data_IF_044679228094
#
_entry.id   IF_044679228094
#
_cell.length_a   1.000
_cell.length_b   1.000
_cell.length_c   1.000
_cell.angle_alpha   90.00
_cell.angle_beta   90.00
_cell.angle_gamma   90.00
#
_symmetry.space_group_name_H-M   'P 1'
#
loop_
_entity.id
_entity.type
_entity.pdbx_description
1 polymer ?
#
# COMPACT_ATOMS: atom_id res chain seq x y z
N UNK A 1 -15.02 11.52 -6.87
CA UNK A 1 -15.30 10.69 -6.37
C UNK A 1 -14.60 10.81 -4.66
N UNK A 2 -15.07 10.48 -3.89
CA UNK A 2 -14.85 10.70 -2.33
C UNK A 2 -13.62 9.70 -2.40
N UNK A 3 -12.18 10.47 -2.16
CA UNK A 3 -11.45 9.46 -1.54
C UNK A 3 -11.23 9.83 -0.01
N UNK A 4 -10.27 8.45 0.47
CA UNK A 4 -9.99 8.22 2.02
C UNK A 4 -8.49 7.95 2.59
N UNK A 5 -8.13 8.96 3.50
CA UNK A 5 -7.12 8.60 4.20
C UNK A 5 -6.83 8.52 5.34
N UNK A 6 -6.91 7.65 6.55
CA UNK A 6 -6.94 7.00 7.24
C UNK A 6 -5.87 5.96 7.90
N UNK A 7 -5.54 6.27 9.33
CA UNK A 7 -4.30 6.01 10.09
C UNK A 7 -5.11 5.17 11.31
N UNK A 8 -4.33 3.61 11.69
CA UNK A 8 -3.95 3.17 13.24
C UNK A 8 -2.69 2.81 13.75
N UNK A 9 -2.38 3.75 14.94
CA UNK A 9 -1.61 3.21 15.47
C UNK A 9 -1.50 2.12 16.54
N UNK A 10 -0.25 2.02 17.01
CA UNK A 10 -0.16 0.51 17.76
C UNK A 10 -0.53 -0.18 17.66
N UNK A 11 -0.76 -0.63 16.84
CA UNK A 11 -1.51 -2.23 16.18
C UNK A 11 -0.81 -3.14 16.66
N UNK A 12 -1.30 -4.29 16.96
CA UNK A 12 -0.45 -5.78 17.46
C UNK A 12 -0.44 -6.22 15.70
N UNK A 13 0.40 -7.67 16.03
CA UNK A 13 0.66 -8.34 14.62
C UNK A 13 -0.18 -9.28 14.58
N UNK A 14 -1.35 -9.21 15.43
CA UNK A 14 -2.76 -10.39 14.89
C UNK A 14 -3.82 -9.06 14.90
N UNK A 15 -3.58 -8.23 15.54
CA UNK A 15 -4.72 -6.98 14.97
C UNK A 15 -3.87 -6.63 13.29
N UNK A 16 -2.93 -6.25 13.08
CA UNK A 16 -2.40 -6.17 11.32
C UNK A 16 -3.18 -6.95 10.12
N UNK A 17 -2.80 -8.57 11.23
CA UNK A 17 -3.42 -9.36 10.09
C UNK A 17 -4.78 -9.71 10.16
N UNK A 18 -5.62 -9.44 10.82
CA UNK A 18 -7.16 -8.98 11.21
C UNK A 18 -7.48 -7.62 10.05
N UNK A 19 -6.71 -7.33 10.10
CA UNK A 19 -6.80 -5.61 8.95
C UNK A 19 -6.19 -6.74 7.70
N UNK A 20 -5.41 -7.54 7.25
CA UNK A 20 -4.99 -7.60 5.97
C UNK A 20 -5.88 -8.83 5.83
N UNK A 21 -6.51 -9.67 6.74
CA UNK A 21 -7.51 -10.58 6.29
C UNK A 21 -8.91 -10.08 5.86
N UNK A 22 -9.40 -8.86 6.67
CA UNK A 22 -10.43 -8.19 6.11
C UNK A 22 -10.21 -7.82 5.03
N UNK A 23 -9.16 -6.81 4.55
CA UNK A 23 -8.95 -5.85 3.39
C UNK A 23 -8.80 -6.78 2.06
N UNK A 24 -7.72 -8.12 2.37
CA UNK A 24 -7.78 -9.00 1.43
C UNK A 24 -8.60 -9.32 0.38
N UNK A 25 -8.12 -9.62 -0.90
CA UNK A 25 -8.98 -10.31 -2.03
C UNK A 25 -8.23 -11.40 -3.05
N UNK A 26 -8.52 -12.08 -3.67
CA UNK A 26 -7.62 -12.96 -4.35
C UNK A 26 -7.11 -11.78 -5.23
N UNK A 27 -7.41 -10.61 -5.83
CA UNK A 27 -6.98 -9.46 -6.16
C UNK A 27 -5.96 -8.29 -5.42
N UNK A 28 -5.79 -8.78 -4.36
CA UNK A 28 -4.67 -8.23 -3.43
C UNK A 28 -3.15 -8.38 -3.81
N UNK A 29 -2.25 -7.65 -3.61
CA UNK A 29 -1.15 -8.08 -3.98
C UNK A 29 0.36 -7.48 -2.76
N UNK A 30 0.86 -7.97 -2.67
CA UNK A 30 1.68 -7.65 -1.25
C UNK A 30 3.40 -7.34 -1.79
N UNK A 31 3.65 -5.96 -0.91
CA UNK A 31 5.60 -6.19 -1.02
C UNK A 31 5.86 -5.67 -0.26
N UNK A 32 6.54 -6.44 0.76
CA UNK A 32 7.22 -6.25 1.98
C UNK A 32 8.69 -5.74 1.74
N UNK A 33 8.93 -5.42 3.08
CA UNK A 33 10.18 -4.09 3.27
C UNK A 33 11.05 -5.08 4.31
N UNK A 34 12.31 -4.96 4.00
CA UNK A 34 13.18 -5.10 5.41
C UNK A 34 14.54 -4.26 5.46
N UNK A 35 15.08 -3.98 5.91
CA UNK A 35 16.08 -3.20 5.78
C UNK A 35 17.46 -3.25 5.34
N UNK A 36 17.39 -4.75 4.93
CA UNK A 36 18.32 -5.48 3.54
C UNK A 36 17.49 -6.27 2.37
N UNK A 37 16.37 -6.03 2.12
CA UNK A 37 15.71 -6.46 1.34
C UNK A 37 14.49 -6.13 0.80
N UNK A 38 13.83 -6.54 -0.14
CA UNK A 38 12.39 -6.36 -0.25
C UNK A 38 11.89 -7.39 -1.37
N UNK A 39 10.49 -8.16 -1.02
CA UNK A 39 9.94 -9.20 -1.54
C UNK A 39 9.90 -9.13 -3.18
N UNK A 40 9.50 -8.34 -3.86
CA UNK A 40 9.36 -7.50 -5.27
C UNK A 40 7.16 -7.61 -4.86
N UNK A 41 6.67 -8.08 -5.78
CA UNK A 41 5.22 -8.10 -5.43
C UNK A 41 4.90 -9.47 -5.65
N UNK A 42 4.54 -9.91 -4.37
CA UNK A 42 3.86 -11.16 -4.28
C UNK A 42 1.94 -11.24 -4.68
N UNK A 43 1.50 -12.46 -4.76
CA UNK A 43 0.06 -12.43 -4.55
C UNK A 43 -0.28 -13.11 -3.60
N UNK A 44 0.64 -13.79 -2.80
CA UNK A 44 0.07 -14.29 -1.51
C UNK A 44 1.40 -13.94 -0.24
N UNK A 45 0.54 -13.61 0.99
CA UNK A 45 1.24 -12.95 2.22
C UNK A 45 2.83 -13.84 2.30
N UNK A 46 3.70 -13.98 1.86
CA UNK A 46 4.68 -14.66 2.06
C UNK A 46 5.73 -14.43 3.32
N UNK A 47 5.89 -14.63 4.56
CA UNK A 47 6.83 -13.63 5.48
C UNK A 47 6.71 -12.71 6.34
N UNK A 48 5.56 -12.72 6.31
CA UNK A 48 4.90 -11.91 7.48
C UNK A 48 5.01 -11.94 9.19
N UNK A 49 5.35 -10.93 9.74
CA UNK A 49 5.25 -9.54 9.45
C UNK A 49 6.49 -9.28 9.34
N UNK A 50 6.55 -8.24 7.82
CA UNK A 50 7.75 -7.85 7.51
C UNK A 50 8.03 -6.64 8.61
N UNK A 51 9.14 -5.74 8.73
CA UNK A 51 8.91 -4.41 9.87
C UNK A 51 8.10 -3.19 8.64
N UNK A 52 8.25 -3.37 7.39
CA UNK A 52 7.70 -2.63 7.03
C UNK A 52 6.67 -3.24 5.49
N UNK A 53 5.75 -3.01 5.29
CA UNK A 53 5.16 -3.88 3.63
C UNK A 53 3.64 -2.80 3.59
N UNK A 54 3.14 -3.76 2.56
CA UNK A 54 1.53 -3.28 1.94
C UNK A 54 1.05 -4.15 1.50
N UNK A 55 -0.17 -3.75 1.15
CA UNK A 55 -0.60 -4.95 0.72
C UNK A 55 -2.26 -3.46 0.06
N UNK A 56 -2.53 -4.35 -1.58
CA UNK A 56 -2.68 -3.30 -2.52
C UNK A 56 -3.58 -4.11 -3.44
N UNK A 57 -4.49 -3.00 -3.84
CA UNK A 57 -5.84 -3.49 -5.09
C UNK A 57 -5.77 -2.72 -5.94
N UNK A 58 -6.95 -2.48 -6.52
CA UNK A 58 -7.19 -1.57 -7.72
C UNK A 58 -7.87 -0.12 -6.75
N UNK A 59 -8.24 -0.77 -5.87
CA UNK A 59 -9.56 0.30 -4.87
C UNK A 59 -8.29 0.80 -3.81
N UNK A 60 -8.16 0.40 -2.82
CA UNK A 60 -6.50 0.30 -1.82
C UNK A 60 -5.57 0.01 -1.32
N UNK A 61 -4.59 0.80 -1.07
CA UNK A 61 -3.55 0.30 -0.67
C UNK A 61 -3.86 0.41 1.36
N UNK A 62 -3.28 -0.67 1.87
CA UNK A 62 -3.12 -0.60 3.50
C UNK A 62 -1.51 -0.95 3.17
N UNK A 63 -0.60 -0.16 4.09
CA UNK A 63 0.83 0.34 4.08
C UNK A 63 0.85 -0.44 5.52
N UNK A 64 2.29 -0.70 6.42
CA UNK A 64 2.46 -0.69 7.79
C UNK A 64 3.54 -0.71 7.86
N UNK A 65 4.09 -0.27 8.93
CA UNK A 65 5.31 0.26 9.66
C UNK A 65 5.56 -0.17 10.83
N UNK A 66 6.26 -1.08 11.39
CA UNK A 66 6.74 -1.03 12.78
C UNK A 66 7.32 -0.09 13.63
N UNK A 67 7.30 -0.24 14.73
CA UNK A 67 7.63 0.25 16.17
C UNK A 67 7.27 0.16 17.29
N UNK A 68 8.48 -0.52 17.72
CA UNK A 68 8.63 -1.24 18.55
C UNK A 68 8.24 -3.00 18.57
N UNK A 69 7.19 -3.28 19.12
CA UNK A 69 6.43 -4.51 19.05
C UNK A 69 5.08 -4.38 18.46
N UNK A 70 4.85 -2.95 18.24
CA UNK A 70 3.91 -2.38 17.53
C UNK A 70 3.91 -2.16 15.82
N UNK A 71 2.65 -1.72 15.18
CA UNK A 71 2.49 -0.98 13.77
C UNK A 71 1.73 0.02 13.93
N UNK A 72 2.29 0.59 13.17
CA UNK A 72 1.65 1.67 12.37
C UNK A 72 1.01 1.98 10.87
N UNK A 73 -0.29 2.18 10.86
CA UNK A 73 -1.08 1.38 9.34
C UNK A 73 -1.80 2.52 9.43
N UNK A 74 -1.74 2.75 7.73
CA UNK A 74 -2.23 3.73 7.05
C UNK A 74 -3.17 2.89 6.00
N UNK A 75 -4.28 3.80 5.81
CA UNK A 75 -4.91 3.23 4.56
C UNK A 75 -5.52 4.44 3.69
N UNK A 76 -5.12 3.46 2.46
CA UNK A 76 -5.50 4.79 1.26
C UNK A 76 -6.07 4.21 0.80
N UNK A 77 -7.86 5.03 0.08
CA UNK A 77 -8.84 3.98 -0.28
C UNK A 77 -9.48 5.27 -1.07
N UNK A 78 -10.64 4.29 -1.94
CA UNK A 78 -11.57 5.08 -3.00
C UNK A 78 -12.91 5.35 -2.11
N UNK A 79 -12.98 4.32 -0.92
CA UNK A 79 -14.22 4.67 0.05
C UNK A 79 -13.73 5.06 1.44
N UNK A 80 -14.72 4.95 1.83
CA UNK A 80 -14.63 5.74 3.51
C UNK A 80 -14.27 4.15 4.35
N UNK A 81 -13.54 3.76 5.29
CA UNK A 81 -12.76 2.54 5.63
C UNK A 81 -13.51 2.81 7.25
N UNK A 82 -14.07 1.79 7.68
CA UNK A 82 -14.47 1.92 9.29
C UNK A 82 -13.17 1.50 10.15
N UNK A 83 -12.66 1.77 11.12
CA UNK A 83 -12.10 1.55 12.32
C UNK A 83 -10.55 2.39 12.41
N UNK A 84 -10.82 3.29 11.24
CA UNK A 84 -9.04 4.28 10.56
C UNK A 84 -9.83 5.70 11.18
N UNK A 85 -8.88 6.07 11.96
CA UNK A 85 -9.53 7.94 12.19
C UNK A 85 -8.46 8.26 10.94
N UNK A 86 -9.49 9.27 10.56
CA UNK A 86 -9.43 9.67 9.59
C UNK A 86 -8.60 11.30 9.00
N UNK A 87 -7.62 11.41 8.32
CA UNK A 87 -6.62 12.46 8.50
C UNK A 87 -7.86 13.54 8.09
N UNK A 88 -7.94 14.69 8.67
CA UNK A 88 -8.62 15.65 8.39
C UNK A 88 -8.23 16.50 7.46
N UNK A 89 -8.95 15.79 6.34
CA UNK A 89 -8.60 17.00 4.83
C UNK A 89 -9.60 16.72 3.68
N UNK A 90 -10.19 17.19 2.73
CA UNK A 90 -10.83 16.60 1.70
C UNK A 90 -9.48 16.36 0.64
N UNK A 91 -10.03 14.96 0.06
CA UNK A 91 -9.11 13.88 -0.56
C UNK A 91 -9.61 13.75 -2.17
N UNK A 92 -9.03 14.15 -3.23
CA UNK A 92 -9.32 14.01 -3.99
C UNK A 92 -8.25 13.03 -5.16
N UNK A 93 -8.30 12.11 -6.27
CA UNK A 93 -7.31 11.38 -6.70
C UNK A 93 -7.33 11.75 -7.85
N UNK A 94 -6.03 10.96 -8.04
CA UNK A 94 -5.36 11.57 -9.84
C UNK A 94 -4.56 10.00 -10.15
N UNK A 95 -4.92 8.94 -11.27
CA UNK A 95 -4.52 7.91 -11.40
C UNK A 95 -3.36 7.91 -12.24
N UNK A 96 -1.98 6.68 -12.32
CA UNK A 96 -0.50 7.02 -13.28
C UNK A 96 -0.55 5.96 -13.62
N UNK A 97 -0.69 5.86 -14.82
CA UNK A 97 0.05 4.04 -15.34
C UNK A 97 1.34 4.08 -14.75
N UNK A 98 1.60 2.57 -14.37
CA UNK A 98 3.24 2.51 -13.72
C UNK A 98 3.93 1.93 -14.28
N UNK A 99 5.23 1.53 -14.37
CA UNK A 99 5.82 0.35 -15.04
C UNK A 99 6.84 -0.30 -13.68
N UNK A 100 6.80 -1.53 -14.06
CA UNK A 100 7.94 -2.16 -13.61
C UNK A 100 8.86 -2.58 -14.55
N UNK A 101 10.29 -2.05 -13.77
CA UNK A 101 11.14 -2.54 -14.91
C UNK A 101 11.08 -4.17 -15.25
N UNK A 102 11.70 -4.76 -15.78
CA UNK A 102 12.17 -6.21 -16.20
C UNK A 102 13.16 -6.15 -15.42
N UNK A 103 13.71 -7.59 -15.47
CA UNK A 103 14.57 -7.98 -14.18
C UNK A 103 15.95 -7.96 -15.04
N UNK A 104 16.38 -7.63 -16.37
CA UNK A 104 17.12 -6.98 -16.83
C UNK A 104 17.68 -6.06 -17.49
N UNK A 105 16.77 -5.11 -16.26
CA UNK A 105 17.23 -3.52 -16.90
C UNK A 105 18.26 -2.98 -15.92
N UNK A 106 19.41 -2.65 -16.50
CA UNK A 106 20.45 -2.52 -15.74
C UNK A 106 20.40 -1.19 -14.91
N UNK A 107 19.37 -0.19 -15.21
CA UNK A 107 19.46 1.04 -14.49
C UNK A 107 19.36 0.56 -12.82
N UNK A 108 18.61 -0.24 -12.43
CA UNK A 108 18.69 -0.80 -10.97
C UNK A 108 19.79 -2.11 -10.09
N UNK A 109 20.20 -1.66 -9.35
CA UNK A 109 21.18 -2.93 -8.39
C UNK A 109 20.94 -4.16 -8.98
N UNK A 110 19.42 -4.52 -8.94
CA UNK A 110 18.48 -5.78 -8.48
C UNK A 110 17.23 -5.62 -9.07
N UNK A 111 16.92 -6.04 -9.35
CA UNK A 111 15.31 -5.92 -10.51
C UNK A 111 14.57 -6.62 -9.69
N UNK A 112 13.27 -6.07 -9.32
CA UNK A 112 12.09 -6.28 -8.65
C UNK A 112 11.44 -7.93 -8.94
N UNK A 113 11.37 -8.44 -8.20
CA UNK A 113 10.21 -9.42 -8.94
C UNK A 113 8.78 -9.30 -8.62
N UNK A 114 8.00 -9.92 -9.69
CA UNK A 114 7.08 -9.41 -9.94
C UNK A 114 6.53 -9.18 -11.32
N UNK A 115 6.91 -9.45 -12.08
CA UNK A 115 6.86 -8.98 -13.74
C UNK A 115 5.36 -10.05 -14.32
N UNK A 116 4.92 -9.29 -14.94
CA UNK A 116 3.06 -9.63 -15.41
C UNK A 116 2.29 -9.16 -14.35
N UNK A 117 2.61 -8.13 -13.40
CA UNK A 117 1.36 -7.09 -12.44
C UNK A 117 1.45 -6.09 -13.30
N UNK A 118 0.32 -5.89 -13.51
CA UNK A 118 0.20 -4.36 -14.08
C UNK A 118 -0.19 -3.25 -12.97
N UNK A 119 0.90 -2.52 -13.08
CA UNK A 119 0.84 -1.51 -11.45
C UNK A 119 0.38 -0.02 -12.16
N UNK A 120 -0.38 0.56 -11.00
CA UNK A 120 -0.32 1.87 -11.33
C UNK A 120 -0.15 2.53 -10.12
N UNK A 121 -0.30 4.56 -10.06
CA UNK A 121 -0.29 4.76 -8.74
C UNK A 121 -1.38 5.74 -8.80
N UNK A 122 -1.85 6.18 -7.45
CA UNK A 122 -2.89 6.49 -7.04
C UNK A 122 -2.18 7.84 -6.09
N UNK A 123 -2.22 9.00 -6.82
CA UNK A 123 -1.94 10.20 -5.70
C UNK A 123 -3.26 10.62 -5.12
N UNK A 124 -3.16 11.25 -3.79
CA UNK A 124 -4.20 11.65 -3.10
C UNK A 124 -3.66 12.86 -2.47
N UNK A 125 -4.46 13.81 -2.88
CA UNK A 125 -4.17 15.38 -3.39
C UNK A 125 -5.40 15.76 -2.13
N UNK A 126 -4.73 16.89 -1.40
CA UNK A 126 -5.30 17.66 -0.74
C UNK A 126 -6.29 19.36 -1.54
N UNK A 127 -7.70 18.67 -1.79
CA UNK A 127 -8.02 19.62 -2.61
C UNK A 127 -8.17 20.99 -2.30
N UNK A 128 -7.87 21.05 -0.75
CA UNK A 128 -7.74 23.03 -0.60
C UNK A 128 -6.49 23.43 -1.05
N UNK A 129 -5.52 22.73 -1.01
CA UNK A 129 -3.79 23.12 -1.50
C UNK A 129 -3.25 22.53 -2.75
N UNK A 130 -4.13 21.88 -3.35
CA UNK A 130 -3.73 21.11 -4.83
C UNK A 130 -2.02 20.23 -4.32
N UNK A 131 -2.04 19.69 -2.88
CA UNK A 131 -0.49 19.19 -2.54
C UNK A 131 -0.88 17.42 -2.66
N UNK A 132 0.12 16.89 -3.34
CA UNK A 132 -0.13 15.63 -2.89
C UNK A 132 0.57 14.84 -1.83
N UNK A 133 -0.20 14.51 -0.69
CA UNK A 133 0.33 13.84 0.44
C UNK A 133 1.00 12.42 0.39
N UNK A 134 0.05 11.67 -0.33
CA UNK A 134 0.02 10.29 -0.83
C UNK A 134 0.03 9.97 -2.11
N UNK A 135 0.76 9.07 -2.35
CA UNK A 135 0.99 7.92 -3.81
C UNK A 135 0.85 6.92 -3.14
N UNK A 136 -0.40 5.52 -3.82
CA UNK A 136 -0.46 4.40 -3.47
C UNK A 136 -0.10 3.92 -4.69
N UNK A 137 0.08 2.33 -4.42
CA UNK A 137 0.51 2.31 -5.26
C UNK A 137 -0.87 0.83 -5.75
N UNK A 138 -1.21 0.81 -6.76
CA UNK A 138 -2.80 -0.32 -6.97
C UNK A 138 -2.60 -0.99 -8.22
N UNK A 139 -2.79 -1.89 -8.42
CA UNK A 139 -3.15 -3.15 -9.17
C UNK A 139 -3.86 -3.15 -10.48
N UNK A 140 -4.01 -3.07 -11.24
CA UNK A 140 -4.90 -3.15 -12.42
C UNK A 140 -4.74 -4.49 -12.66
N UNK A 141 -6.12 -5.13 -13.11
CA UNK A 141 -6.31 -6.84 -13.54
C UNK A 141 -5.65 -6.52 -15.20
#
# INVERSE_FOLDING_TARGET
MSAFVGYQNNVSESELKALLDRYGSVKSRYFLRWAHKVSGILKHLDGFPSPEGQMFDRDRELRWKQQGDRFNVLILSLHAEAGFTAIDKVWTTKSYQAKLYPTTETRFPKGIQGQGVNVAQRCFIDDQTSTVHFVALTAED
#
